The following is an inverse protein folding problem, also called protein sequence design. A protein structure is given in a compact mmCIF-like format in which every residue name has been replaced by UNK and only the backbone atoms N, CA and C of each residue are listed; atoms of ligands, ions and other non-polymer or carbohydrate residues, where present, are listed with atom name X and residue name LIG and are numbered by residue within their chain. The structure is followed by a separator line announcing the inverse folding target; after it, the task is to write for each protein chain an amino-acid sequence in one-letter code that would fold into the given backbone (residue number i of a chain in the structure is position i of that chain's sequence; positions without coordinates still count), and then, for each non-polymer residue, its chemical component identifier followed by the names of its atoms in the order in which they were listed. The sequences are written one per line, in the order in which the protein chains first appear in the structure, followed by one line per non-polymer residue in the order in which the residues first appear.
data_IF_763611026295
#
_entry.id   IF_763611026295
#
_cell.length_a   1.000
_cell.length_b   1.000
_cell.length_c   1.000
_cell.angle_alpha   90.00
_cell.angle_beta   90.00
_cell.angle_gamma   90.00
#
_symmetry.space_group_name_H-M   'P 1'
#
loop_
_entity.id
_entity.type
_entity.pdbx_description
1 polymer ?
#
# COMPACT_ATOMS: atom_id res chain seq x y z
N UNK A 1 -57.70 -3.89 -16.36
CA UNK A 1 -56.24 -4.03 -15.71
C UNK A 1 -55.11 -3.15 -15.75
N UNK A 2 -54.40 -3.05 -14.85
CA UNK A 2 -53.37 -2.13 -14.47
C UNK A 2 -52.72 -2.45 -13.10
N UNK A 3 -52.64 -3.80 -12.92
CA UNK A 3 -51.41 -3.75 -12.04
C UNK A 3 -50.44 -4.77 -11.96
N UNK A 4 -49.95 -5.05 -12.70
CA UNK A 4 -48.99 -6.22 -13.21
C UNK A 4 -47.58 -5.93 -13.69
N UNK A 5 -46.91 -4.47 -13.27
CA UNK A 5 -45.87 -4.58 -13.95
C UNK A 5 -44.50 -4.23 -12.85
N UNK A 6 -44.90 -4.19 -11.54
CA UNK A 6 -44.10 -3.33 -10.65
C UNK A 6 -43.29 -4.59 -9.69
N UNK A 7 -42.95 -5.82 -9.88
CA UNK A 7 -42.76 -6.73 -8.72
C UNK A 7 -41.35 -7.12 -9.43
N UNK A 8 -40.79 -6.55 -10.35
CA UNK A 8 -39.58 -7.33 -11.01
C UNK A 8 -37.91 -7.01 -10.44
N UNK A 9 -37.84 -5.64 -9.40
CA UNK A 9 -36.78 -4.73 -9.48
C UNK A 9 -35.95 -5.01 -8.28
N UNK A 10 -36.61 -6.41 -7.32
CA UNK A 10 -35.37 -6.76 -6.32
C UNK A 10 -34.64 -7.25 -5.95
N UNK A 11 -33.64 -8.06 -6.61
CA UNK A 11 -32.71 -8.79 -6.61
C UNK A 11 -31.56 -8.67 -7.07
N UNK A 12 -31.39 -7.13 -6.81
CA UNK A 12 -30.14 -6.33 -7.27
C UNK A 12 -29.25 -7.44 -5.97
N UNK A 13 -28.71 -8.23 -5.81
CA UNK A 13 -27.68 -8.13 -5.47
C UNK A 13 -26.17 -7.20 -5.12
N UNK A 14 -26.03 -6.33 -4.10
CA UNK A 14 -25.11 -5.49 -4.00
C UNK A 14 -24.24 -5.71 -4.67
N UNK A 15 -23.51 -4.78 -5.57
CA UNK A 15 -22.74 -5.26 -6.43
C UNK A 15 -21.24 -4.70 -5.59
N UNK A 16 -20.45 -5.44 -5.12
CA UNK A 16 -19.48 -5.11 -4.44
C UNK A 16 -18.18 -3.92 -5.52
N UNK A 17 -18.57 -3.13 -5.37
CA UNK A 17 -18.42 -1.93 -5.93
C UNK A 17 -17.16 -1.20 -5.08
N UNK A 18 -16.21 -1.11 -6.01
CA UNK A 18 -14.65 -0.96 -5.68
C UNK A 18 -13.90 -0.24 -6.52
N UNK A 19 -12.24 -0.21 -6.08
CA UNK A 19 -11.72 0.45 -7.49
C UNK A 19 -10.14 -0.44 -7.82
N UNK A 20 -9.64 -0.47 -8.43
CA UNK A 20 -9.09 -1.20 -9.21
C UNK A 20 -7.95 -0.40 -9.72
N UNK A 21 -6.42 0.15 -9.24
CA UNK A 21 -6.01 0.43 -9.88
C UNK A 21 -4.73 -0.23 -10.21
N UNK A 22 -3.59 -0.11 -11.75
CA UNK A 22 -2.56 -0.65 -11.66
C UNK A 22 -1.42 0.45 -12.26
N UNK A 23 -0.01 0.01 -11.58
CA UNK A 23 1.04 0.89 -11.70
C UNK A 23 1.99 0.18 -12.25
N UNK A 24 2.70 0.70 -13.21
CA UNK A 24 3.95 0.33 -13.85
C UNK A 24 5.43 0.06 -13.01
N UNK A 25 5.68 -0.76 -12.96
CA UNK A 25 6.86 -0.67 -11.60
C UNK A 25 8.39 -0.47 -13.01
N UNK A 26 9.44 0.29 -11.86
CA UNK A 26 10.83 0.13 -13.16
C UNK A 26 11.22 -1.08 -13.84
N UNK A 27 10.91 -1.87 -12.95
CA UNK A 27 11.14 -3.54 -13.53
C UNK A 27 10.36 -4.11 -14.20
N UNK A 28 9.86 -3.16 -15.24
CA UNK A 28 8.72 -3.77 -16.42
C UNK A 28 7.68 -4.72 -15.85
N UNK A 29 7.83 -4.79 -14.52
CA UNK A 29 6.23 -5.57 -13.65
C UNK A 29 5.58 -4.44 -13.46
N UNK A 30 4.49 -5.08 -13.22
CA UNK A 30 3.09 -4.46 -12.41
C UNK A 30 2.59 -4.66 -11.14
N UNK A 31 2.17 -3.46 -10.05
CA UNK A 31 1.29 -3.96 -8.88
C UNK A 31 -0.04 -3.32 -9.23
N UNK A 32 -0.95 -3.99 -8.94
CA UNK A 32 -2.38 -4.46 -8.63
C UNK A 32 -2.49 -3.45 -7.44
N UNK A 33 -3.61 -2.88 -7.04
CA UNK A 33 -4.26 -2.42 -5.90
C UNK A 33 -5.59 -1.95 -6.02
N UNK A 34 -6.29 -3.24 -4.96
CA UNK A 34 -7.66 -3.20 -5.28
C UNK A 34 -8.27 -2.39 -4.05
N UNK A 35 -9.33 -1.84 -3.99
CA UNK A 35 -9.85 -1.19 -2.94
C UNK A 35 -11.32 -1.60 -3.39
N UNK A 36 -12.02 -1.93 -1.73
CA UNK A 36 -13.27 -1.83 -1.50
C UNK A 36 -14.15 -1.03 -1.11
N UNK A 37 -15.25 -0.86 -0.92
CA UNK A 37 -16.04 -0.19 -0.43
C UNK A 37 -15.86 0.28 0.59
N UNK A 38 -15.50 -0.90 1.82
CA UNK A 38 -14.92 -0.53 3.00
C UNK A 38 -13.36 0.06 3.59
N UNK A 39 -12.95 0.28 1.79
CA UNK A 39 -11.59 0.72 2.11
C UNK A 39 -10.71 -0.31 2.36
N UNK A 40 -10.88 -1.50 2.71
CA UNK A 40 -10.25 -2.21 2.46
C UNK A 40 -9.26 -3.03 1.33
N UNK A 41 -7.69 -3.01 1.47
CA UNK A 41 -7.49 -2.92 0.25
C UNK A 41 -6.56 -4.67 -0.17
N UNK A 42 -6.17 -4.83 -1.48
CA UNK A 42 -5.33 -5.72 -1.91
C UNK A 42 -3.99 -5.51 -2.23
N UNK A 43 -2.96 -5.53 -2.30
CA UNK A 43 -1.68 -4.89 -2.32
C UNK A 43 -0.90 -5.92 -3.48
N UNK A 44 -1.38 -6.25 -4.82
CA UNK A 44 0.16 -7.28 -5.34
C UNK A 44 0.00 -7.49 -7.01
N UNK A 45 0.92 -8.09 -7.22
CA UNK A 45 0.62 -8.54 -8.71
C UNK A 45 -0.64 -9.53 -8.77
N UNK A 46 -1.11 -9.46 -10.41
CA UNK A 46 -2.26 -9.81 -10.38
C UNK A 46 -2.50 -11.82 -10.21
N UNK A 47 -1.56 -12.43 -9.42
CA UNK A 47 -2.19 -14.01 -9.55
C UNK A 47 -0.31 -14.49 -8.59
N UNK A 48 0.10 -12.83 -7.98
CA UNK A 48 0.43 -13.32 -7.14
C UNK A 48 0.58 -14.31 -5.65
N UNK A 49 1.20 -15.06 -5.47
CA UNK A 49 1.46 -16.02 -4.42
C UNK A 49 2.00 -14.89 -2.70
N UNK A 50 2.39 -13.84 -3.02
CA UNK A 50 2.99 -12.99 -1.97
C UNK A 50 2.30 -11.50 -2.24
N UNK A 51 1.25 -11.04 -1.27
CA UNK A 51 0.22 -9.95 -1.86
C UNK A 51 0.42 -9.38 -0.08
N UNK A 52 -0.40 -8.23 0.10
CA UNK A 52 -0.37 -7.19 1.02
C UNK A 52 -1.88 -7.22 0.95
N UNK A 53 -2.50 -7.30 2.55
CA UNK A 53 -3.77 -7.02 2.59
C UNK A 53 -4.04 -5.50 3.59
N UNK A 54 -4.41 -4.78 3.27
CA UNK A 54 -4.53 -3.34 4.38
C UNK A 54 -6.33 -3.95 4.41
N UNK A 55 -6.35 -4.29 6.10
CA UNK A 55 -7.89 -5.14 6.62
C UNK A 55 -7.74 -3.80 8.04
N UNK A 56 -9.02 -3.23 8.15
CA UNK A 56 -9.31 -2.55 9.26
C UNK A 56 -7.81 -1.57 9.38
N UNK A 57 -7.60 -1.03 8.39
CA UNK A 57 -6.27 -0.47 8.61
C UNK A 57 -4.85 -1.01 9.39
N UNK A 58 -5.39 -1.74 9.61
CA UNK A 58 -3.92 -2.79 10.14
C UNK A 58 -3.65 -3.65 8.66
N UNK A 59 -1.96 -3.88 8.41
CA UNK A 59 -1.50 -4.31 6.98
C UNK A 59 -0.80 -5.61 7.32
N UNK A 60 -1.25 -6.80 6.57
CA UNK A 60 -1.26 -8.22 6.76
C UNK A 60 -0.09 -7.90 5.63
N UNK A 61 1.00 -9.46 5.53
CA UNK A 61 1.28 -10.01 4.19
C UNK A 61 0.98 -11.37 4.30
N UNK A 62 0.49 -11.62 3.14
CA UNK A 62 0.20 -12.95 2.85
C UNK A 62 1.80 -13.70 1.70
N UNK A 63 1.76 -15.13 2.20
CA UNK A 63 2.71 -15.72 1.58
C UNK A 63 1.50 -16.98 1.01
N UNK A 64 1.22 -17.58 -0.03
CA UNK A 64 0.34 -18.93 -0.27
C UNK A 64 1.87 -19.72 -1.04
N UNK A 65 1.71 -20.73 -0.02
CA UNK A 65 2.98 -21.37 -0.45
C UNK A 65 2.62 -22.88 -0.28
N UNK A 66 3.23 -24.09 -0.68
CA UNK A 66 2.97 -25.67 -0.66
C UNK A 66 2.30 -25.68 0.31
N UNK A 67 3.45 -25.42 1.64
CA UNK A 67 2.65 -25.49 3.39
C UNK A 67 1.39 -25.07 3.69
N UNK A 68 0.84 -23.87 2.90
CA UNK A 68 -0.14 -23.36 2.82
C UNK A 68 -0.52 -22.12 2.95
N UNK A 69 -1.18 -21.55 3.53
CA UNK A 69 -1.07 -20.00 3.10
C UNK A 69 -0.62 -19.66 4.76
N UNK A 70 -0.28 -18.34 4.75
CA UNK A 70 0.51 -17.79 5.95
C UNK A 70 0.07 -16.38 5.99
N UNK A 71 -0.35 -15.91 7.19
CA UNK A 71 -0.79 -14.74 7.44
C UNK A 71 -0.26 -13.53 8.27
N UNK A 72 0.45 -13.13 7.94
CA UNK A 72 1.63 -12.38 8.55
C UNK A 72 1.25 -10.85 9.11
N UNK A 73 0.76 -10.42 10.28
CA UNK A 73 0.52 -8.85 10.70
C UNK A 73 2.45 -8.23 10.35
N UNK A 74 2.12 -7.02 10.48
CA UNK A 74 3.49 -6.15 9.36
C UNK A 74 4.10 -5.94 11.34
N UNK A 75 3.32 -6.20 12.39
CA UNK A 75 3.70 -5.54 13.77
C UNK A 75 4.58 -6.70 14.17
N UNK A 76 3.99 -8.36 13.63
CA UNK A 76 4.37 -9.28 14.04
C UNK A 76 6.09 -9.66 13.98
N UNK A 77 5.94 -9.28 12.10
CA UNK A 77 7.15 -9.06 11.37
C UNK A 77 8.14 -8.42 11.81
N UNK A 78 8.16 -7.03 12.06
CA UNK A 78 9.04 -6.23 12.82
C UNK A 78 9.36 -6.69 14.41
N UNK A 79 8.41 -7.10 15.32
CA UNK A 79 8.63 -7.92 16.11
C UNK A 79 9.66 -8.52 15.98
N UNK A 80 9.91 -9.79 15.11
CA UNK A 80 10.47 -10.71 14.98
C UNK A 80 11.82 -10.18 13.92
N UNK A 81 11.43 -9.75 13.25
CA UNK A 81 12.61 -8.98 12.55
C UNK A 81 13.69 -8.65 13.83
N UNK A 82 13.23 -7.76 14.34
CA UNK A 82 14.11 -7.10 15.79
C UNK A 82 14.67 -8.09 16.66
N UNK A 83 14.19 -9.37 17.06
CA UNK A 83 14.89 -10.18 17.23
C UNK A 83 16.06 -10.96 16.54
N UNK A 84 16.06 -10.99 15.27
CA UNK A 84 16.51 -11.51 14.41
C UNK A 84 17.85 -10.78 13.28
N UNK A 85 17.48 -9.36 12.96
CA UNK A 85 18.22 -8.38 12.34
C UNK A 85 19.67 -8.16 13.68
N UNK A 86 20.65 -8.40 13.00
CA UNK A 86 21.83 -7.93 13.74
C UNK A 86 21.54 -6.49 14.47
N UNK A 87 22.13 -5.99 15.35
CA UNK A 87 22.00 -4.65 16.10
C UNK A 87 23.06 -3.24 14.91
N UNK A 88 23.14 -3.66 14.09
CA UNK A 88 24.49 -3.39 13.14
C UNK A 88 23.58 -2.51 12.34
N UNK A 89 21.89 -2.32 12.00
CA UNK A 89 20.84 -1.88 11.23
C UNK A 89 21.12 -0.91 10.57
N UNK A 90 22.28 0.10 11.24
CA UNK A 90 22.32 1.78 10.93
C UNK A 90 22.09 1.99 9.56
N UNK A 91 21.80 1.44 8.56
CA UNK A 91 21.56 1.89 7.29
C UNK A 91 20.09 2.42 7.17
N UNK A 92 19.45 1.36 7.93
CA UNK A 92 17.84 1.66 7.47
C UNK A 92 17.61 2.76 7.86
N UNK A 93 18.19 3.27 9.11
CA UNK A 93 18.06 4.18 10.22
C UNK A 93 18.05 5.66 9.35
N UNK A 94 19.37 5.71 8.50
CA UNK A 94 19.73 6.86 7.59
C UNK A 94 18.73 6.93 6.44
N UNK A 95 18.03 5.94 5.85
CA UNK A 95 17.12 5.94 4.96
C UNK A 95 15.52 6.63 5.36
N UNK A 96 15.64 6.05 6.70
CA UNK A 96 14.00 6.35 7.14
C UNK A 96 13.95 8.33 7.74
N UNK A 97 15.75 8.48 8.44
CA UNK A 97 16.01 9.91 8.30
C UNK A 97 15.64 10.97 6.65
N UNK A 98 16.33 10.38 5.88
CA UNK A 98 16.09 10.98 4.77
C UNK A 98 14.75 11.04 3.98
N UNK A 99 13.82 9.91 4.50
CA UNK A 99 12.56 10.35 4.23
C UNK A 99 11.47 11.14 5.42
N UNK A 100 11.90 11.20 6.54
CA UNK A 100 11.58 12.41 7.36
C UNK A 100 11.99 13.88 7.11
N UNK A 101 13.16 13.87 6.40
CA UNK A 101 13.46 15.12 5.74
C UNK A 101 12.36 15.50 4.50
N UNK A 102 11.99 14.66 3.56
CA UNK A 102 11.26 14.76 2.22
C UNK A 102 10.23 15.90 2.02
N UNK A 103 9.44 16.23 3.36
CA UNK A 103 8.19 17.04 2.84
C UNK A 103 8.53 18.75 2.78
N UNK A 104 9.46 18.97 3.44
CA UNK A 104 9.78 20.43 3.94
C UNK A 104 10.55 20.54 2.51
N UNK A 105 11.09 19.39 1.66
CA UNK A 105 12.00 19.46 0.74
C UNK A 105 11.02 19.23 -0.64
N UNK A 106 9.30 18.82 -1.07
CA UNK A 106 8.98 19.26 -2.20
C UNK A 106 8.72 20.46 -2.88
N UNK A 107 9.15 20.92 -4.24
CA UNK A 107 8.89 22.04 -4.58
C UNK A 107 7.82 21.73 -5.91
N UNK A 108 6.71 22.23 -6.19
CA UNK A 108 5.91 21.69 -7.21
C UNK A 108 6.65 22.65 -8.53
N UNK A 109 6.74 21.74 -9.41
CA UNK A 109 7.58 22.24 -10.66
C UNK A 109 7.02 22.37 -11.84
N UNK A 110 5.59 21.97 -11.84
CA UNK A 110 4.46 21.98 -12.98
C UNK A 110 4.04 21.09 -12.81
N UNK A 111 2.64 20.95 -14.25
CA UNK A 111 1.81 19.80 -14.24
C UNK A 111 2.03 18.36 -15.07
N UNK A 112 1.76 17.46 -15.14
CA UNK A 112 2.10 16.34 -15.67
C UNK A 112 0.47 15.22 -15.68
N UNK A 113 0.20 14.94 -17.54
CA UNK A 113 -0.83 13.70 -17.72
C UNK A 113 0.27 12.69 -17.43
N UNK A 114 -0.84 11.69 -16.63
CA UNK A 114 -0.42 10.02 -16.29
C UNK A 114 -1.81 9.60 -16.61
N UNK A 115 -1.80 8.19 -17.58
CA UNK A 115 -3.02 7.37 -17.82
C UNK A 115 -3.55 8.50 -18.08
N UNK A 116 -3.95 9.45 -19.00
CA UNK A 116 -4.82 10.63 -18.96
C UNK A 116 -5.24 11.08 -17.90
N UNK A 117 -4.60 11.24 -16.70
CA UNK A 117 -5.33 12.11 -15.93
C UNK A 117 -4.39 13.19 -15.24
N UNK A 118 -5.15 14.43 -14.63
CA UNK A 118 -3.84 15.75 -14.86
C UNK A 118 -3.72 15.34 -13.38
N UNK A 119 -2.48 16.00 -13.33
CA UNK A 119 -1.88 15.96 -11.79
C UNK A 119 -0.37 16.69 -11.53
N UNK A 120 -0.18 17.18 -10.66
CA UNK A 120 0.68 18.13 -10.04
C UNK A 120 2.18 17.58 -9.89
N UNK A 121 3.22 18.01 -10.77
CA UNK A 121 4.75 17.45 -10.45
C UNK A 121 5.37 17.84 -9.40
N UNK A 122 5.98 17.19 -8.65
CA UNK A 122 6.95 17.81 -7.65
C UNK A 122 8.36 16.91 -7.54
N UNK A 123 9.25 17.76 -7.41
CA UNK A 123 10.96 17.18 -7.09
C UNK A 123 11.17 17.75 -5.42
N UNK A 124 12.15 16.81 -5.37
CA UNK A 124 12.89 17.12 -4.01
C UNK A 124 14.03 17.92 -4.08
N UNK A 125 13.51 19.26 -3.36
CA UNK A 125 14.95 19.97 -3.35
C UNK A 125 16.17 19.69 -2.95
N UNK A 126 17.36 19.89 -3.16
CA UNK A 126 18.81 19.51 -3.00
C UNK A 126 18.98 17.93 -3.57
N UNK A 127 18.25 17.63 -3.80
CA UNK A 127 18.34 16.01 -4.21
C UNK A 127 18.75 15.74 -5.68
N UNK A 128 19.25 15.36 -5.73
CA UNK A 128 19.75 14.87 -7.51
C UNK A 128 18.73 13.34 -7.75
N UNK A 129 17.54 12.79 -7.24
CA UNK A 129 16.61 12.35 -8.23
C UNK A 129 15.88 13.28 -8.91
N UNK A 130 16.17 12.67 -10.47
CA UNK A 130 15.71 12.75 -11.49
C UNK A 130 14.13 12.28 -11.06
N UNK A 131 13.69 11.14 -11.22
CA UNK A 131 12.16 11.07 -10.93
C UNK A 131 11.62 11.90 -10.29
N UNK A 132 10.06 12.18 -10.78
CA UNK A 132 9.10 13.21 -10.22
C UNK A 132 8.25 12.10 -9.39
N UNK A 133 7.97 12.85 -8.36
CA UNK A 133 6.26 12.35 -7.63
C UNK A 133 5.42 13.44 -8.32
N UNK A 134 4.46 12.60 -8.98
CA UNK A 134 2.84 13.74 -9.50
C UNK A 134 1.93 13.22 -8.92
N UNK A 135 1.15 13.92 -8.48
CA UNK A 135 0.03 13.39 -7.73
C UNK A 135 -1.34 14.21 -8.35
N UNK A 136 -2.40 13.53 -8.57
CA UNK A 136 -4.03 13.69 -8.68
C UNK A 136 -5.11 14.09 -7.67
N UNK A 137 -5.57 15.13 -7.98
CA UNK A 137 -6.73 15.42 -6.83
C UNK A 137 -8.17 14.75 -7.37
N UNK A 138 -8.14 14.08 -8.93
CA UNK A 138 -8.83 13.01 -9.22
C UNK A 138 -9.98 12.34 -8.25
N UNK A 139 -11.14 12.53 -7.95
CA UNK A 139 -11.88 12.09 -7.10
C UNK A 139 -12.20 10.30 -7.15
N UNK A 140 -12.22 9.88 -8.48
CA UNK A 140 -11.83 8.50 -8.68
C UNK A 140 -10.38 7.35 -8.33
N UNK A 141 -9.72 8.22 -7.76
CA UNK A 141 -7.99 7.69 -7.15
C UNK A 141 -7.64 7.73 -5.75
N UNK A 142 -9.06 8.82 -5.13
CA UNK A 142 -9.17 8.83 -3.60
C UNK A 142 -9.13 7.46 -2.75
N UNK A 143 -9.77 6.51 -3.35
CA UNK A 143 -9.83 5.12 -2.63
C UNK A 143 -8.28 4.62 -2.99
N UNK A 144 -7.86 4.22 -4.07
CA UNK A 144 -6.54 4.36 -4.05
C UNK A 144 -5.21 4.89 -3.25
N UNK A 145 -5.91 6.33 -3.33
CA UNK A 145 -5.05 7.03 -2.50
C UNK A 145 -4.80 6.83 -1.38
N UNK A 146 -5.94 6.80 -0.53
CA UNK A 146 -6.15 6.45 1.03
C UNK A 146 -5.71 4.97 1.27
N UNK A 147 -5.71 4.02 0.13
CA UNK A 147 -5.08 2.61 0.94
C UNK A 147 -3.44 2.54 0.63
N UNK A 148 -3.06 3.48 -0.72
CA UNK A 148 -1.74 3.33 -0.32
C UNK A 148 -1.18 4.22 0.86
N UNK A 149 -1.70 5.25 1.35
CA UNK A 149 -1.40 5.98 2.57
C UNK A 149 -1.36 5.41 3.85
N UNK A 150 -2.78 4.70 3.97
CA UNK A 150 -2.73 3.27 4.96
C UNK A 150 -1.59 2.70 4.98
N UNK A 151 -0.78 1.78 3.61
CA UNK A 151 0.22 0.72 3.69
C UNK A 151 1.33 1.07 4.12
N UNK A 152 1.39 2.60 3.58
CA UNK A 152 2.36 3.40 3.86
C UNK A 152 3.11 3.68 5.51
N UNK A 153 2.04 4.35 6.11
CA UNK A 153 1.53 4.68 7.80
C UNK A 153 1.68 3.31 8.22
N UNK A 154 0.94 1.93 7.85
CA UNK A 154 1.27 0.85 8.72
C UNK A 154 2.70 0.45 8.52
N UNK A 155 3.66 0.54 7.36
CA UNK A 155 5.07 0.35 6.94
C UNK A 155 6.10 1.11 8.14
N UNK A 156 5.80 2.22 8.04
CA UNK A 156 6.30 3.38 9.08
C UNK A 156 6.20 2.91 10.25
N UNK A 157 4.89 2.66 11.31
CA UNK A 157 4.73 2.46 11.89
C UNK A 157 5.41 1.55 12.49
N UNK A 158 5.08 0.11 11.95
CA UNK A 158 6.20 -1.00 12.08
C UNK A 158 7.73 -0.98 12.29
N UNK A 159 7.83 -0.26 11.85
CA UNK A 159 9.46 0.42 11.87
C UNK A 159 9.70 1.48 13.34
N UNK A 160 8.78 1.65 13.80
CA UNK A 160 8.75 2.56 14.72
C UNK A 160 9.81 1.28 15.91
N UNK A 161 8.80 0.17 16.09
CA UNK A 161 9.13 -1.04 17.02
C UNK A 161 10.60 -1.02 16.78
N UNK A 162 12.00 -0.20 15.95
CA UNK A 162 12.59 -1.03 15.47
C UNK A 162 14.00 0.59 15.73
N UNK A 163 13.40 1.57 15.50
CA UNK A 163 14.04 2.87 14.92
C UNK A 163 13.69 3.74 15.82
N UNK A 164 12.48 3.60 17.05
CA UNK A 164 11.87 4.73 18.30
C UNK A 164 10.65 5.50 17.20
N UNK A 165 9.99 5.49 18.41
CA UNK A 165 8.04 6.40 18.23
C UNK A 165 8.25 7.22 17.48
N UNK A 166 9.03 8.08 18.07
CA UNK A 166 9.48 9.61 17.44
C UNK A 166 9.77 9.93 16.06
N UNK A 167 10.35 9.35 15.60
CA UNK A 167 10.88 9.44 14.31
C UNK A 167 9.70 8.89 13.09
N UNK A 168 8.98 7.92 14.13
CA UNK A 168 8.28 7.41 13.25
C UNK A 168 7.05 8.21 13.07
N UNK A 169 6.67 8.82 13.98
CA UNK A 169 5.25 9.87 13.85
C UNK A 169 5.83 11.21 12.98
N UNK A 170 6.76 11.90 13.21
CA UNK A 170 7.73 12.90 12.21
C UNK A 170 7.15 12.25 10.21
N UNK A 171 7.76 11.13 10.27
CA UNK A 171 7.78 10.12 9.02
C UNK A 171 6.09 9.87 8.80
N UNK A 172 5.78 9.25 10.02
CA UNK A 172 3.93 9.49 9.42
C UNK A 172 3.27 11.10 9.03
N UNK A 173 3.47 11.91 9.64
CA UNK A 173 2.70 12.98 9.37
C UNK A 173 3.33 13.84 8.14
N UNK A 174 4.90 13.41 7.52
CA UNK A 174 4.97 13.48 6.40
C UNK A 174 4.07 12.87 5.13
N UNK A 175 4.26 11.78 5.42
CA UNK A 175 3.30 11.09 4.54
C UNK A 175 2.04 11.38 4.36
N UNK A 176 0.84 11.35 5.25
CA UNK A 176 -0.02 12.10 5.58
C UNK A 176 -0.07 13.28 5.06
N UNK A 177 0.38 14.06 4.95
CA UNK A 177 0.92 15.70 4.10
C UNK A 177 1.17 15.61 2.83
N UNK A 178 1.57 14.56 2.20
CA UNK A 178 2.10 13.84 0.64
C UNK A 178 0.99 14.01 0.41
N UNK A 179 -0.21 12.72 0.55
CA UNK A 179 -1.42 12.41 0.44
C UNK A 179 -2.49 13.45 0.53
N UNK A 180 -2.29 14.14 1.12
CA UNK A 180 -3.53 15.33 1.29
C UNK A 180 -3.41 16.14 0.33
N UNK A 181 -2.09 15.86 -0.19
CA UNK A 181 -2.22 16.50 -2.04
C UNK A 181 -2.87 15.89 -3.07
N UNK A 182 -2.86 14.46 -2.96
CA UNK A 182 -4.02 13.74 -3.81
C UNK A 182 -2.58 12.39 -3.64
N UNK A 183 -4.08 11.66 -4.70
CA UNK A 183 -2.99 10.18 -4.80
C UNK A 183 -1.87 10.54 -6.10
N UNK A 184 -1.20 9.24 -5.76
CA UNK A 184 0.24 10.07 -6.82
C UNK A 184 -0.15 8.67 -8.38
N UNK A 185 -0.04 9.77 -9.04
CA UNK A 185 0.41 9.37 -10.73
C UNK A 185 1.47 8.26 -10.39
N UNK A 186 2.36 9.02 -10.45
CA UNK A 186 3.89 8.74 -10.47
C UNK A 186 4.81 8.85 -9.17
N UNK A 187 5.61 7.62 -8.46
CA UNK A 187 6.13 7.83 -7.54
C UNK A 187 7.53 8.09 -7.35
N UNK A 188 8.36 8.54 -6.40
CA UNK A 188 9.83 8.93 -6.41
C UNK A 188 10.42 7.41 -6.91
N UNK A 189 10.31 6.16 -6.59
CA UNK A 189 10.71 5.01 -6.96
C UNK A 189 10.42 4.32 -8.11
N UNK A 190 9.31 5.49 -9.13
CA UNK A 190 9.17 5.13 -10.39
C UNK A 190 8.13 4.28 -10.55
N UNK A 191 7.15 4.26 -9.46
CA UNK A 191 5.99 3.74 -10.24
C UNK A 191 5.12 4.72 -10.85
N UNK A 192 5.04 4.11 -12.03
CA UNK A 192 3.52 4.92 -12.92
C UNK A 192 2.19 4.16 -12.43
N UNK A 193 1.48 5.15 -12.82
CA UNK A 193 -0.28 4.84 -13.18
C UNK A 193 -0.70 4.47 -14.10
N UNK A 194 -0.90 3.01 -14.98
CA UNK A 194 -1.07 2.83 -16.31
C UNK A 194 -2.71 2.71 -15.95
N UNK A 195 -3.50 1.93 -15.41
CA UNK A 195 -5.11 2.52 -15.20
C UNK A 195 -5.19 2.52 -13.85
N UNK A 196 -7.00 3.49 -13.92
CA UNK A 196 -7.75 2.66 -12.60
C UNK A 196 -9.10 3.00 -12.99
N UNK A 197 -10.19 2.06 -13.07
CA UNK A 197 -11.00 1.83 -13.17
C UNK A 197 -11.92 1.39 -11.61
N UNK A 198 -13.49 1.36 -11.82
CA UNK A 198 -14.70 1.18 -10.71
C UNK A 198 -14.22 -0.36 -11.49
N UNK A 199 -13.97 -1.25 -10.42
CA UNK A 199 -14.15 -2.87 -10.56
C UNK A 199 -14.88 -3.24 -9.39
N UNK A 200 -15.45 -4.65 -9.68
CA UNK A 200 -15.77 -5.29 -8.89
C UNK A 200 -14.64 -5.73 -7.38
N UNK A 201 -15.12 -5.84 -6.16
CA UNK A 201 -14.45 -6.47 -5.29
C UNK A 201 -14.75 -7.20 -4.44
N UNK A 202 -14.88 -8.48 -4.94
CA UNK A 202 -15.44 -9.65 -3.41
C UNK A 202 -14.69 -9.35 -2.28
N UNK A 203 -15.26 -9.41 -1.23
CA UNK A 203 -15.28 -9.28 -0.19
C UNK A 203 -13.93 -10.40 0.80
N UNK A 204 -14.36 -11.78 -0.06
CA UNK A 204 -13.10 -12.56 -0.44
C UNK A 204 -11.68 -12.45 -0.53
N UNK A 205 -12.04 -11.84 -1.32
CA UNK A 205 -10.70 -10.99 -1.76
C UNK A 205 -10.01 -10.06 -1.33
N UNK A 206 -10.14 -9.54 0.06
CA UNK A 206 -9.33 -7.94 0.88
C UNK A 206 -9.66 -8.97 2.49
N UNK A 207 -10.34 -9.84 2.42
CA UNK A 207 -10.58 -10.58 3.67
C UNK A 207 -9.27 -11.24 4.27
N UNK A 208 -8.76 -11.95 5.15
CA UNK A 208 -7.55 -12.60 5.60
C UNK A 208 -7.91 -13.62 5.16
N UNK A 209 -7.46 -14.73 4.60
CA UNK A 209 -7.62 -15.95 4.14
C UNK A 209 -7.49 -16.76 5.19
N UNK A 210 -6.48 -16.40 6.56
CA UNK A 210 -6.67 -17.78 7.81
C UNK A 210 -6.37 -16.56 8.37
N UNK A 211 -6.45 -17.29 9.63
CA UNK A 211 -5.79 -16.23 11.15
C UNK A 211 -4.64 -15.96 11.25
N UNK A 212 -3.85 -14.32 11.37
CA UNK A 212 -2.54 -13.89 11.98
C UNK A 212 -2.12 -15.30 12.26
N UNK A 213 -0.33 -15.57 11.84
CA UNK A 213 0.12 -16.06 13.08
C UNK A 213 0.32 -15.41 14.15
N UNK A 214 1.25 -16.11 14.74
CA UNK A 214 1.56 -15.68 16.20
C UNK A 214 3.09 -15.03 16.10
N UNK A 215 3.42 -14.06 17.01
CA UNK A 215 4.77 -13.36 16.76
C UNK A 215 6.00 -14.32 16.72
N UNK A 216 5.84 -15.66 18.01
CA UNK A 216 6.72 -16.74 17.77
C UNK A 216 6.70 -17.16 16.81
N UNK A 217 5.41 -17.81 16.25
CA UNK A 217 5.53 -18.70 14.78
C UNK A 217 6.41 -17.72 13.33
N UNK A 218 6.17 -16.24 13.28
CA UNK A 218 6.81 -15.43 12.35
C UNK A 218 8.20 -15.40 12.74
N UNK A 219 8.68 -15.70 14.06
CA UNK A 219 10.15 -15.61 14.63
C UNK A 219 10.28 -16.97 13.34
N UNK A 220 10.15 -17.61 14.16
CA UNK A 220 10.92 -18.92 13.22
C UNK A 220 10.44 -19.17 12.04
N UNK A 221 9.43 -18.96 11.43
CA UNK A 221 9.50 -18.85 10.05
C UNK A 221 10.56 -17.90 9.27
N UNK A 222 11.08 -16.71 10.00
CA UNK A 222 11.92 -16.01 9.26
C UNK A 222 13.68 -16.73 9.39
N UNK A 223 13.76 -17.28 10.51
CA UNK A 223 15.01 -18.05 10.64
C UNK A 223 15.15 -18.92 10.13
N UNK A 224 13.77 -20.17 9.70
CA UNK A 224 13.76 -20.87 9.00
C UNK A 224 14.25 -20.44 7.03
N UNK A 225 13.74 -18.91 6.92
CA UNK A 225 13.85 -18.44 5.52
C UNK A 225 15.85 -18.40 5.17
N UNK A 226 15.94 -17.71 6.22
CA UNK A 226 17.14 -16.99 6.20
C UNK A 226 18.54 -18.27 6.32
N UNK A 227 18.00 -19.45 6.95
CA UNK A 227 19.39 -20.93 7.04
C UNK A 227 19.41 -21.76 5.40
N UNK A 228 18.09 -21.45 4.62
CA UNK A 228 17.77 -21.73 3.50
C UNK A 228 18.41 -21.38 2.26
N UNK A 229 18.82 -19.62 2.45
CA UNK A 229 20.05 -19.37 1.53
C UNK A 229 20.92 -19.20 1.80
#
# INVERSE_FOLDING_TARGET
MRILFLALCLIATPAHAGTRATYLRPDGGSTIIEVADSGDARIGQANDVEYGLLVNGRFYMIEAGRDGTFVMSLDDIAEAAGLVLPREFGRLRKSLRALSAAESNLESDGTETVAGRPGYRFRMKHSDIVERLVVSDDPALRPVGAAMEGIAVASVAAMGALFGDEMSSEVIQHIRDMFARGAPLKTFDGWTLATVEDAEVPRDRVALPEMPLSADEVTQRLRTKRSGS
#
